data_IF_999828463512
#
_entry.id   IF_999828463512
#
_cell.length_a   1.000
_cell.length_b   1.000
_cell.length_c   1.000
_cell.angle_alpha   90.00
_cell.angle_beta   90.00
_cell.angle_gamma   90.00
#
_symmetry.space_group_name_H-M   'P 1'
#
loop_
_entity.id
_entity.type
_entity.pdbx_description
1 polymer ?
#
# COMPACT_ATOMS: atom_id res chain seq x y z
N UNK A 1 4.17 -17.80 -25.05
CA UNK A 1 4.93 -15.81 -25.01
C UNK A 1 4.98 -16.01 -23.15
N UNK A 2 6.03 -16.11 -22.82
CA UNK A 2 6.10 -16.15 -21.23
C UNK A 2 7.41 -14.95 -21.24
N UNK A 3 7.02 -13.64 -20.63
CA UNK A 3 8.06 -12.67 -19.83
C UNK A 3 7.02 -11.49 -19.45
N UNK A 4 6.99 -10.87 -18.63
CA UNK A 4 8.03 -11.35 -17.30
C UNK A 4 7.14 -10.57 -15.70
N UNK A 5 7.07 -10.94 -14.82
CA UNK A 5 6.06 -11.01 -13.63
C UNK A 5 7.73 -10.83 -12.71
N UNK A 6 8.81 -10.40 -12.90
CA UNK A 6 10.17 -10.71 -12.32
C UNK A 6 9.90 -9.25 -11.08
N UNK A 7 9.55 -8.32 -11.34
CA UNK A 7 9.57 -6.80 -10.62
C UNK A 7 8.13 -6.46 -10.49
N UNK A 8 6.90 -7.26 -10.75
CA UNK A 8 5.85 -6.59 -10.29
C UNK A 8 4.81 -7.83 -10.26
N UNK A 9 3.77 -7.21 -9.24
CA UNK A 9 2.73 -8.19 -8.66
C UNK A 9 1.45 -7.37 -8.19
N UNK A 10 0.35 -8.31 -7.64
CA UNK A 10 -0.84 -7.88 -6.83
C UNK A 10 -0.78 -8.43 -5.44
N UNK A 11 -1.05 -7.36 -4.55
CA UNK A 11 -1.35 -8.19 -3.10
C UNK A 11 -2.66 -7.61 -2.43
N UNK A 12 -2.74 -8.05 -1.43
CA UNK A 12 -4.43 -8.27 -0.90
C UNK A 12 -3.55 -8.34 0.57
N UNK A 13 -3.79 -7.43 1.75
CA UNK A 13 -3.43 -7.20 2.70
C UNK A 13 -4.64 -6.97 4.41
N UNK A 14 -4.31 -6.86 5.26
CA UNK A 14 -4.80 -6.52 6.73
C UNK A 14 -3.77 -5.45 7.15
N UNK A 15 -4.26 -4.02 7.68
CA UNK A 15 -3.47 -3.15 7.99
C UNK A 15 -4.07 -3.36 9.54
N UNK A 16 -3.57 -2.88 10.27
CA UNK A 16 -3.69 -1.77 11.67
C UNK A 16 -3.33 -0.95 12.16
N UNK A 17 -4.09 0.14 13.09
CA UNK A 17 -3.02 1.18 13.31
C UNK A 17 -3.97 2.14 14.87
N UNK A 18 -3.21 1.91 15.87
CA UNK A 18 -3.41 2.31 17.08
C UNK A 18 -3.20 3.68 17.18
N UNK A 19 -3.77 4.51 18.03
CA UNK A 19 -3.42 5.93 18.38
C UNK A 19 -4.25 6.34 19.74
N UNK A 20 -3.62 5.82 20.94
CA UNK A 20 -4.01 5.83 22.05
C UNK A 20 -5.22 4.26 22.07
N UNK A 21 -6.31 4.99 22.60
CA UNK A 21 -7.46 3.52 22.85
C UNK A 21 -8.02 3.06 21.65
N UNK A 22 -7.88 4.35 20.64
CA UNK A 22 -8.33 4.19 19.33
C UNK A 22 -7.93 3.02 18.11
N UNK A 23 -8.25 2.11 18.06
CA UNK A 23 -7.49 0.87 16.71
C UNK A 23 -8.94 1.18 15.91
N UNK A 24 -8.03 1.64 14.69
CA UNK A 24 -8.46 1.68 13.26
C UNK A 24 -7.72 0.60 12.60
N UNK A 25 -8.71 -0.63 11.74
CA UNK A 25 -8.07 -1.41 10.84
C UNK A 25 -8.54 -1.42 9.30
N UNK A 26 -7.79 -1.97 8.04
CA UNK A 26 -8.20 -1.72 7.17
C UNK A 26 -7.94 -2.88 6.08
N UNK A 27 -8.62 -3.60 4.78
CA UNK A 27 -8.60 -4.59 4.00
C UNK A 27 -7.52 -3.50 3.20
N UNK A 28 -6.81 -3.97 2.30
CA UNK A 28 -5.77 -3.52 1.18
C UNK A 28 -5.93 -4.28 -0.40
N UNK A 29 -6.22 -3.74 -0.66
CA UNK A 29 -5.77 -4.53 -2.25
C UNK A 29 -5.19 -3.70 -3.57
N UNK A 30 -3.95 -3.43 -4.10
CA UNK A 30 -3.22 -3.65 -4.81
C UNK A 30 -2.48 -4.00 -5.63
N UNK A 31 -1.41 -3.04 -6.31
CA UNK A 31 -0.19 -3.77 -7.03
C UNK A 31 1.04 -2.92 -6.26
N UNK A 32 1.99 -3.52 -7.00
CA UNK A 32 3.67 -3.62 -6.93
C UNK A 32 4.16 -3.48 -8.33
N UNK A 33 5.42 -2.66 -8.02
CA UNK A 33 6.53 -2.75 -8.98
C UNK A 33 7.34 -2.26 -8.42
N UNK A 34 9.00 -3.01 -9.06
CA UNK A 34 10.30 -2.72 -8.67
C UNK A 34 10.81 -2.07 -9.63
N UNK A 35 10.86 -0.86 -9.27
CA UNK A 35 12.26 -0.17 -9.72
C UNK A 35 13.75 0.15 -9.69
N UNK A 36 14.66 -0.51 -9.96
CA UNK A 36 16.06 -0.79 -9.26
C UNK A 36 15.90 -1.47 -7.77
N UNK A 37 16.27 -0.39 -7.01
CA UNK A 37 16.05 -1.08 -5.32
C UNK A 37 14.72 -0.66 -4.80
N UNK A 38 13.76 -0.18 -5.39
CA UNK A 38 12.43 0.96 -4.89
C UNK A 38 11.42 0.32 -5.37
N UNK A 39 10.73 -0.59 -4.47
CA UNK A 39 9.11 -0.96 -4.70
C UNK A 39 8.36 0.24 -4.83
N UNK A 40 7.85 0.28 -5.43
CA UNK A 40 6.46 1.26 -5.55
C UNK A 40 4.91 0.40 -5.43
N UNK A 41 4.01 0.86 -4.21
CA UNK A 41 3.03 0.64 -4.41
C UNK A 41 2.19 0.83 -4.64
N UNK A 42 0.47 0.59 -5.36
CA UNK A 42 -0.38 1.08 -5.38
C UNK A 42 -1.77 0.42 -4.57
N UNK A 43 -2.67 1.05 -3.72
CA UNK A 43 -3.31 0.59 -3.06
C UNK A 43 -4.61 0.88 -3.12
N UNK A 44 -5.89 0.92 -3.18
CA UNK A 44 -7.13 1.45 -2.52
C UNK A 44 -7.43 0.38 -0.87
N UNK A 45 -7.54 1.37 -0.19
CA UNK A 45 -7.58 0.70 1.44
C UNK A 45 -9.18 1.12 1.74
N UNK A 46 -9.69 0.14 2.31
CA UNK A 46 -10.86 0.00 2.63
C UNK A 46 -10.46 -0.07 4.51
N UNK A 47 -11.55 1.12 5.07
CA UNK A 47 -10.96 1.25 6.95
C UNK A 47 -11.88 1.41 7.14
N UNK A 48 -11.79 0.68 8.52
CA UNK A 48 -13.32 0.50 9.52
C UNK A 48 -13.58 1.83 9.55
N UNK A 49 -13.32 2.91 9.84
CA UNK A 49 -13.68 3.96 10.16
C UNK A 49 -14.67 4.71 8.51
N UNK A 50 -14.88 4.02 7.82
CA UNK A 50 -15.85 3.99 7.03
C UNK A 50 -15.22 5.17 5.61
N UNK A 51 -13.71 5.23 5.38
CA UNK A 51 -13.03 5.61 4.67
C UNK A 51 -12.46 5.14 3.80
N UNK A 52 -12.69 5.45 2.22
CA UNK A 52 -11.59 4.56 1.32
C UNK A 52 -10.29 5.47 1.05
N UNK A 53 -9.67 5.03 1.34
CA UNK A 53 -8.33 5.94 1.05
C UNK A 53 -7.29 4.93 -0.54
N UNK A 54 -6.88 6.06 -1.50
CA UNK A 54 -5.75 5.67 -2.53
C UNK A 54 -4.47 5.70 -1.46
N UNK A 55 -3.44 5.05 -1.67
CA UNK A 55 -1.87 4.88 -0.95
C UNK A 55 -1.29 4.74 -2.29
N UNK A 56 -0.45 5.73 -2.45
CA UNK A 56 0.55 5.16 -3.21
C UNK A 56 1.99 4.79 -2.60
N UNK A 57 2.34 3.99 -2.39
CA UNK A 57 3.73 3.61 -1.45
C UNK A 57 5.01 3.85 -2.52
N UNK A 58 6.44 4.17 -1.39
CA UNK A 58 7.84 3.79 -2.11
C UNK A 58 8.43 3.05 -1.00
N UNK A 59 9.01 2.03 -1.12
CA UNK A 59 9.96 1.40 0.21
C UNK A 59 10.87 1.06 -0.69
N UNK A 60 11.93 1.47 -0.01
CA UNK A 60 13.70 1.48 -0.13
C UNK A 60 14.16 0.36 0.79
N UNK A 61 14.70 -0.83 0.78
CA UNK A 61 14.65 -1.96 1.29
C UNK A 61 16.57 -1.42 1.63
N UNK A 62 17.14 -0.94 0.90
CA UNK A 62 18.70 -0.79 1.17
C UNK A 62 18.77 0.49 2.12
N UNK A 63 18.07 1.46 1.36
CA UNK A 63 17.92 3.15 2.58
C UNK A 63 17.15 2.45 3.86
N UNK A 64 16.19 1.53 4.03
CA UNK A 64 15.43 1.45 5.02
C UNK A 64 14.93 2.42 5.43
N UNK A 65 13.92 2.94 4.08
CA UNK A 65 13.04 4.05 3.87
C UNK A 65 11.68 3.57 3.38
N UNK A 66 10.42 3.90 4.21
CA UNK A 66 9.26 4.12 3.47
C UNK A 66 8.52 5.15 3.53
N UNK A 67 7.92 5.38 2.15
CA UNK A 67 6.85 6.80 2.08
C UNK A 67 5.95 6.32 1.63
N UNK A 68 4.69 7.07 1.81
CA UNK A 68 3.76 6.93 1.78
C UNK A 68 2.42 8.09 1.61
N UNK A 69 2.11 8.42 0.34
CA UNK A 69 1.33 9.66 -0.33
C UNK A 69 0.01 8.61 -0.15
N UNK A 70 -0.97 9.62 0.24
CA UNK A 70 -2.57 9.13 0.81
C UNK A 70 -3.64 9.79 0.38
N UNK A 71 -4.42 9.56 0.16
CA UNK A 71 -5.33 10.98 -0.29
C UNK A 71 -6.94 10.17 -0.30
N UNK A 72 -7.47 10.32 0.41
CA UNK A 72 -9.20 10.12 0.87
C UNK A 72 -10.00 9.84 -0.41
N UNK A 73 -10.75 9.16 -1.20
CA UNK A 73 -11.46 8.85 -1.90
C UNK A 73 -12.39 9.72 -2.13
N UNK A 74 -13.18 10.76 -2.49
CA UNK A 74 -14.50 11.24 -2.73
C UNK A 74 -15.01 10.22 -3.44
N UNK A 75 -16.36 9.82 -2.77
CA UNK A 75 -17.65 9.54 -3.83
C UNK A 75 -18.79 9.77 -3.44
#
# INVERSE_FOLDING_TARGET
MTQQLADMGEFTGFAWAQNGETVVTATLQGSWVKVGTIFKLYSIDSVSNGKLNLAVGEIDFVAKTLRFDVSELKH
#
